data_IF_295847590862
#
_entry.id   IF_295847590862
#
_cell.length_a   1.000
_cell.length_b   1.000
_cell.length_c   1.000
_cell.angle_alpha   90.00
_cell.angle_beta   90.00
_cell.angle_gamma   90.00
#
_symmetry.space_group_name_H-M   'P 1'
#
loop_
_entity.id
_entity.type
_entity.pdbx_description
1 polymer ?
#
# COMPACT_ATOMS: atom_id res chain seq x y z
N UNK A 1 -12.19 2.31 19.60
CA UNK A 1 -13.35 3.54 18.59
C UNK A 1 -11.81 3.99 17.81
N UNK A 2 -10.58 3.95 17.75
CA UNK A 2 -9.44 4.07 16.99
C UNK A 2 -9.56 3.10 15.96
N UNK A 3 -9.64 1.74 15.95
CA UNK A 3 -9.74 1.13 15.06
C UNK A 3 -11.02 0.97 13.75
N UNK A 4 -12.55 1.36 14.47
CA UNK A 4 -13.46 1.45 14.04
C UNK A 4 -12.92 2.39 12.84
N UNK A 5 -12.63 3.91 13.76
CA UNK A 5 -12.66 4.64 12.25
C UNK A 5 -11.38 4.73 11.81
N UNK A 6 -10.45 3.97 11.47
CA UNK A 6 -9.27 3.55 11.01
C UNK A 6 -10.26 2.53 9.45
N UNK A 7 -11.14 1.85 9.49
CA UNK A 7 -11.73 0.90 8.90
C UNK A 7 -12.53 2.06 8.15
N UNK A 8 -13.27 2.53 8.53
CA UNK A 8 -14.41 3.92 7.59
C UNK A 8 -13.66 4.45 7.11
N UNK A 9 -12.37 5.27 7.27
CA UNK A 9 -11.11 5.61 6.22
C UNK A 9 -10.89 5.13 5.38
N UNK A 10 -10.50 3.87 5.62
CA UNK A 10 -9.50 3.14 4.66
C UNK A 10 -10.88 2.33 3.57
N UNK A 11 -12.05 1.92 4.34
CA UNK A 11 -13.06 2.16 3.40
C UNK A 11 -13.59 2.80 1.89
N UNK A 12 -13.72 4.36 3.03
CA UNK A 12 -13.95 5.54 2.16
C UNK A 12 -12.76 5.65 1.13
N UNK A 13 -11.51 5.45 1.58
CA UNK A 13 -10.53 5.87 0.52
C UNK A 13 -10.42 4.58 -0.91
N UNK A 14 -10.42 3.66 -0.29
CA UNK A 14 -10.78 2.42 -0.81
C UNK A 14 -11.75 1.93 -2.65
N UNK A 15 -13.10 3.33 -1.81
CA UNK A 15 -14.14 3.21 -2.73
C UNK A 15 -14.02 4.14 -3.57
N UNK A 16 -13.12 5.34 -3.27
CA UNK A 16 -13.09 6.73 -3.66
C UNK A 16 -12.15 6.73 -4.37
N UNK A 17 -11.21 5.91 -3.94
CA UNK A 17 -9.92 6.05 -5.50
C UNK A 17 -9.85 5.20 -6.42
N UNK A 18 -10.97 4.45 -6.25
CA UNK A 18 -11.54 3.14 -7.29
C UNK A 18 -12.02 3.36 -9.01
N UNK A 19 -12.37 4.90 -8.45
CA UNK A 19 -13.34 5.44 -9.14
C UNK A 19 -12.68 6.84 -10.02
N UNK A 20 -11.39 7.06 -9.67
CA UNK A 20 -10.75 9.16 -9.93
C UNK A 20 -9.75 8.17 -10.63
N UNK A 21 -8.92 6.91 -10.59
CA UNK A 21 -7.81 6.53 -11.17
C UNK A 21 -7.63 5.86 -12.39
N UNK A 22 -8.96 5.77 -13.16
CA UNK A 22 -9.11 5.56 -14.11
C UNK A 22 -7.96 5.37 -15.71
N UNK A 23 -8.15 6.88 -15.79
CA UNK A 23 -7.47 7.21 -17.13
C UNK A 23 -6.31 8.80 -16.46
N UNK A 24 -5.73 8.22 -15.16
CA UNK A 24 -4.38 8.83 -15.28
C UNK A 24 -2.55 8.38 -15.34
N UNK A 25 -1.69 8.57 -16.64
CA UNK A 25 -1.08 7.72 -16.23
C UNK A 25 -0.07 8.06 -14.64
N UNK A 26 0.44 6.65 -13.67
CA UNK A 26 0.27 5.97 -12.76
C UNK A 26 1.57 6.55 -11.79
N UNK A 27 2.53 7.64 -12.97
CA UNK A 27 3.66 8.51 -12.42
C UNK A 27 3.17 9.40 -12.28
N UNK A 28 2.07 10.02 -12.84
CA UNK A 28 1.35 11.53 -12.98
C UNK A 28 0.91 11.28 -11.53
N UNK A 29 -0.09 10.46 -11.37
CA UNK A 29 -0.52 10.07 -10.07
C UNK A 29 -0.16 9.94 -8.52
N UNK A 30 1.35 9.45 -8.69
CA UNK A 30 2.40 9.25 -7.85
C UNK A 30 2.94 10.50 -7.27
N UNK A 31 3.50 11.59 -8.37
CA UNK A 31 3.99 12.46 -8.12
C UNK A 31 2.59 13.31 -7.15
N UNK A 32 1.71 13.71 -7.65
CA UNK A 32 0.43 14.42 -7.31
C UNK A 32 0.06 13.72 -5.74
N UNK A 33 0.05 12.80 -5.59
CA UNK A 33 0.14 11.82 -4.31
C UNK A 33 1.32 12.40 -3.66
N UNK A 34 2.66 11.84 -3.27
CA UNK A 34 3.87 12.59 -2.62
C UNK A 34 3.51 13.91 -2.42
N UNK A 35 3.61 14.93 -3.46
CA UNK A 35 3.16 16.23 -3.23
C UNK A 35 2.02 16.97 -2.29
N UNK A 36 0.67 15.85 -1.94
CA UNK A 36 -0.49 16.12 -1.38
C UNK A 36 0.07 15.67 0.20
N UNK A 37 0.67 14.39 0.25
CA UNK A 37 1.00 14.03 1.44
C UNK A 37 2.00 14.80 2.14
N UNK A 38 2.98 15.46 1.24
CA UNK A 38 3.83 16.15 1.98
C UNK A 38 3.53 17.70 2.38
N UNK A 39 2.52 18.00 1.71
CA UNK A 39 1.75 19.33 2.03
C UNK A 39 0.97 19.07 2.99
N UNK A 40 0.63 18.30 3.27
CA UNK A 40 -0.70 17.98 4.12
C UNK A 40 0.18 17.73 5.43
N UNK A 41 0.80 16.97 5.53
CA UNK A 41 1.95 16.29 6.92
C UNK A 41 2.71 17.54 7.30
N UNK A 42 3.61 17.92 6.14
CA UNK A 42 4.87 19.10 7.01
C UNK A 42 4.08 20.26 7.97
N UNK A 43 3.11 20.68 7.28
CA UNK A 43 2.42 21.61 8.30
C UNK A 43 2.32 21.64 9.86
N UNK A 44 1.58 20.41 10.21
CA UNK A 44 1.50 20.18 11.56
C UNK A 44 2.56 19.00 11.97
N UNK A 45 3.21 18.98 11.38
CA UNK A 45 4.81 18.51 12.30
C UNK A 45 5.56 19.47 12.51
N UNK A 46 5.73 20.74 11.53
CA UNK A 46 6.45 22.18 11.92
C UNK A 46 5.80 22.62 12.77
N UNK A 47 4.52 22.66 13.12
CA UNK A 47 3.69 23.56 14.20
C UNK A 47 3.97 22.56 15.52
N UNK A 48 3.99 21.18 15.74
CA UNK A 48 4.19 20.50 17.14
C UNK A 48 6.06 20.77 17.11
N UNK A 49 6.57 20.34 16.50
CA UNK A 49 8.11 20.65 16.54
C UNK A 49 8.36 22.19 17.57
N UNK A 50 7.57 23.08 16.68
CA UNK A 50 8.40 24.51 17.49
C UNK A 50 7.19 24.65 18.34
N UNK A 51 5.73 24.24 18.76
CA UNK A 51 5.34 24.60 20.03
C UNK A 51 5.99 23.63 21.00
N UNK A 52 6.19 22.63 20.92
CA UNK A 52 7.27 21.34 22.15
C UNK A 52 8.81 22.01 22.54
N UNK A 53 8.82 22.82 21.60
CA UNK A 53 10.13 23.50 21.66
C UNK A 53 11.71 22.17 21.26
N UNK A 54 11.22 21.54 20.44
CA UNK A 54 12.10 20.13 20.52
C UNK A 54 13.21 20.48 20.07
N UNK A 55 13.89 20.99 20.61
CA UNK A 55 15.51 21.49 20.16
C UNK A 55 16.45 20.26 19.84
N UNK A 56 16.87 19.96 18.46
CA UNK A 56 17.41 19.71 17.38
C UNK A 56 18.94 18.40 18.18
N UNK A 57 17.72 17.56 19.00
CA UNK A 57 18.77 16.61 19.88
C UNK A 57 18.83 14.88 18.96
N UNK A 58 18.56 15.28 17.86
CA UNK A 58 17.94 14.61 16.41
C UNK A 58 20.22 14.17 16.33
N UNK A 59 20.48 12.91 16.90
CA UNK A 59 21.44 12.47 16.22
C UNK A 59 21.78 12.50 14.76
N UNK A 60 23.05 12.45 13.70
CA UNK A 60 23.07 12.51 12.70
C UNK A 60 22.88 11.38 11.40
N UNK A 61 22.74 10.34 12.63
CA UNK A 61 21.74 8.76 11.69
C UNK A 61 20.89 9.04 11.59
N UNK A 62 19.89 9.99 12.42
CA UNK A 62 18.36 10.08 12.34
C UNK A 62 18.01 11.17 11.21
N UNK A 63 18.54 11.87 10.99
CA UNK A 63 18.86 12.76 9.73
C UNK A 63 19.17 12.14 8.79
N UNK A 64 19.50 10.53 8.07
CA UNK A 64 20.35 10.36 7.24
C UNK A 64 19.01 8.83 7.21
N UNK A 65 18.57 8.39 8.39
CA UNK A 65 17.41 7.05 8.29
C UNK A 65 16.26 8.01 7.77
N UNK A 66 15.71 9.45 7.29
CA UNK A 66 14.13 9.66 7.38
C UNK A 66 14.49 9.44 5.90
N UNK A 67 15.81 10.74 5.22
CA UNK A 67 15.79 10.40 3.67
C UNK A 67 15.59 8.64 2.78
N UNK A 68 16.48 7.62 3.81
CA UNK A 68 16.55 6.51 3.42
C UNK A 68 14.83 5.52 3.36
N UNK A 69 14.38 5.79 4.91
CA UNK A 69 13.12 5.15 4.79
C UNK A 69 12.28 5.49 3.88
N UNK A 70 11.99 6.52 3.23
CA UNK A 70 11.37 7.59 2.88
C UNK A 70 11.77 7.17 1.26
N UNK A 71 12.65 7.38 1.10
CA UNK A 71 13.27 6.60 -0.96
C UNK A 71 13.04 5.35 -0.90
N UNK A 72 12.96 4.18 0.54
CA UNK A 72 12.96 2.65 0.22
C UNK A 72 11.48 2.52 0.16
N UNK A 73 11.06 3.23 1.36
CA UNK A 73 9.31 2.66 1.44
C UNK A 73 8.17 3.41 -0.19
N UNK A 74 8.27 4.51 0.09
CA UNK A 74 7.59 4.95 -1.07
C UNK A 74 7.68 5.46 -2.44
N UNK A 75 9.11 5.88 -2.44
CA UNK A 75 9.74 6.02 -4.18
C UNK A 75 9.80 4.64 -4.89
N UNK A 76 10.49 3.78 -3.95
CA UNK A 76 11.09 2.73 -4.84
C UNK A 76 10.00 2.10 -5.02
N UNK A 77 9.29 1.19 -4.18
CA UNK A 77 7.88 0.64 -4.02
C UNK A 77 7.11 1.05 -5.05
N UNK A 78 6.79 2.62 -5.53
CA UNK A 78 5.65 3.14 -6.21
C UNK A 78 6.93 2.88 -8.17
N UNK A 79 7.67 3.14 -8.03
CA UNK A 79 8.85 2.75 -9.14
C UNK A 79 8.98 1.47 -9.98
N UNK A 80 8.86 0.94 -8.43
CA UNK A 80 8.85 -0.76 -9.00
C UNK A 80 7.58 -1.53 -9.44
N UNK A 81 6.25 -0.86 -9.28
CA UNK A 81 5.06 -0.58 -9.09
C UNK A 81 4.75 -0.34 -10.65
N UNK A 82 5.21 0.79 -10.98
CA UNK A 82 5.20 1.18 -12.39
C UNK A 82 5.62 1.06 -13.46
N UNK A 83 7.04 -0.08 -12.98
CA UNK A 83 8.04 -0.49 -14.11
C UNK A 83 7.40 -1.84 -14.35
N UNK A 84 6.39 -2.94 -13.04
CA UNK A 84 5.95 -3.64 -12.91
C UNK A 84 4.45 -4.10 -14.05
N UNK A 85 3.85 -3.04 -13.91
CA UNK A 85 2.83 -2.68 -15.36
C UNK A 85 3.16 -2.18 -16.74
N UNK A 86 4.20 -2.16 -16.93
CA UNK A 86 5.51 -1.78 -18.27
C UNK A 86 5.14 -3.21 -18.38
N UNK A 87 5.74 -4.30 -18.07
CA UNK A 87 6.26 -5.95 -17.99
C UNK A 87 5.29 -6.65 -17.88
N UNK A 88 4.48 -6.37 -17.02
CA UNK A 88 3.48 -7.41 -16.18
C UNK A 88 1.77 -6.78 -16.33
N UNK A 89 0.71 -7.54 -17.11
CA UNK A 89 -0.57 -7.63 -16.59
C UNK A 89 -1.39 -7.02 -15.62
N UNK A 90 -1.89 -6.05 -15.51
CA UNK A 90 -2.87 -5.66 -14.48
C UNK A 90 -2.63 -6.72 -13.54
N UNK A 91 -3.41 -7.39 -13.94
CA UNK A 91 -3.92 -9.15 -13.21
C UNK A 91 -3.20 -9.92 -12.47
N UNK A 92 -1.70 -9.63 -13.19
CA UNK A 92 -0.65 -10.46 -12.76
C UNK A 92 0.00 -9.52 -10.91
N UNK A 93 0.08 -7.93 -11.38
CA UNK A 93 0.28 -7.11 -10.33
C UNK A 93 -0.88 -7.27 -9.58
N UNK A 94 -1.48 -7.37 -9.57
CA UNK A 94 -2.94 -7.40 -8.31
C UNK A 94 -2.68 -8.90 -7.43
N UNK A 95 -2.50 -9.81 -8.31
CA UNK A 95 -1.63 -11.22 -7.67
C UNK A 95 -0.43 -10.68 -6.31
N UNK A 96 0.15 -9.89 -7.04
CA UNK A 96 1.61 -9.73 -6.04
C UNK A 96 0.83 -8.65 -5.20
N UNK A 97 -0.01 -7.75 -5.55
CA UNK A 97 -0.51 -7.34 -4.22
C UNK A 97 -0.89 -7.85 -2.93
N UNK A 98 -1.88 -8.80 -3.56
CA UNK A 98 -2.34 -9.24 -2.69
C UNK A 98 -1.58 -10.41 -1.73
N UNK A 99 -0.20 -10.66 -2.17
CA UNK A 99 0.27 -11.23 -1.33
C UNK A 99 1.41 -9.92 -0.33
N UNK A 100 1.47 -9.22 -0.16
CA UNK A 100 1.71 -8.21 0.39
C UNK A 100 1.65 -8.26 2.37
N UNK A 101 0.23 -8.77 2.14
CA UNK A 101 0.07 -8.70 4.06
C UNK A 101 1.08 -10.41 4.13
N UNK A 102 0.57 -11.59 3.38
CA UNK A 102 1.58 -12.58 3.72
C UNK A 102 3.31 -11.91 4.03
N UNK A 103 3.85 -11.31 3.15
CA UNK A 103 5.12 -10.63 3.68
C UNK A 103 5.34 -9.94 4.49
N UNK A 104 4.02 -9.30 4.77
CA UNK A 104 4.24 -8.21 5.86
C UNK A 104 3.78 -9.51 7.03
N UNK A 105 3.10 -10.41 7.16
CA UNK A 105 2.88 -11.11 8.51
C UNK A 105 4.23 -11.69 8.67
N UNK A 106 5.24 -12.29 7.54
CA UNK A 106 6.40 -13.10 7.75
C UNK A 106 7.55 -12.09 8.43
N UNK A 107 7.39 -10.60 7.83
CA UNK A 107 8.22 -10.12 8.34
C UNK A 107 7.91 -9.68 9.79
N UNK A 108 6.75 -9.47 10.15
CA UNK A 108 6.66 -9.10 11.43
C UNK A 108 7.01 -9.95 12.44
N UNK A 109 6.79 -11.73 12.22
CA UNK A 109 7.25 -12.61 12.68
C UNK A 109 9.11 -12.79 12.98
N UNK A 110 9.81 -12.73 11.34
CA UNK A 110 11.04 -13.03 11.33
C UNK A 110 12.43 -11.88 11.55
N UNK A 111 11.31 -10.59 11.01
CA UNK A 111 12.41 -9.83 10.91
C UNK A 111 12.26 -8.75 12.07
N UNK A 112 10.86 -8.48 12.92
CA UNK A 112 10.97 -7.68 14.07
C UNK A 112 11.03 -8.99 15.00
N UNK A 113 10.86 -10.14 15.15
CA UNK A 113 10.83 -10.67 16.19
C UNK A 113 9.60 -11.00 17.26
N UNK A 114 8.43 -10.38 16.35
CA UNK A 114 6.78 -10.32 17.43
C UNK A 114 6.48 -11.76 17.69
N UNK A 115 6.56 -12.21 19.35
CA UNK A 115 5.61 -12.64 19.74
C UNK A 115 4.05 -12.83 19.37
N UNK A 116 4.15 -13.67 18.43
CA UNK A 116 2.48 -13.97 17.74
C UNK A 116 1.70 -14.79 18.56
N UNK A 117 0.79 -14.32 19.01
CA UNK A 117 -0.60 -14.83 19.65
C UNK A 117 -1.14 -16.10 18.54
N UNK A 118 -1.69 -17.27 19.19
CA UNK A 118 -2.44 -18.03 18.22
C UNK A 118 -3.51 -17.52 17.45
N UNK A 119 -4.40 -16.13 18.26
CA UNK A 119 -5.28 -15.75 17.35
C UNK A 119 -4.86 -14.96 16.47
N UNK A 120 -3.82 -14.25 16.45
CA UNK A 120 -3.07 -13.92 15.67
C UNK A 120 -2.56 -14.97 14.13
N UNK A 121 -2.55 -16.64 14.10
CA UNK A 121 -2.11 -17.07 13.22
C UNK A 121 -3.78 -17.41 12.53
N UNK A 122 -4.64 -17.33 13.15
CA UNK A 122 -5.76 -17.60 13.17
C UNK A 122 -6.35 -16.43 12.29
N UNK A 123 -6.17 -15.27 12.27
CA UNK A 123 -6.43 -13.60 11.93
C UNK A 123 -5.67 -13.74 10.57
N UNK A 124 -4.27 -14.06 10.08
CA UNK A 124 -3.31 -14.11 9.50
C UNK A 124 -3.93 -15.14 8.83
N UNK A 125 -4.73 -16.36 8.49
CA UNK A 125 -4.67 -17.58 8.09
C UNK A 125 -6.81 -16.99 7.05
N UNK A 126 -7.15 -15.95 7.73
CA UNK A 126 -8.14 -15.86 7.33
C UNK A 126 -8.23 -14.70 6.23
N UNK A 127 -7.29 -13.97 6.39
CA UNK A 127 -7.14 -12.84 5.69
C UNK A 127 -6.29 -13.62 4.39
N UNK A 128 -5.45 -14.23 4.54
CA UNK A 128 -4.61 -15.01 2.85
C UNK A 128 -5.57 -16.14 2.41
N UNK A 129 -7.09 -16.66 3.17
CA UNK A 129 -7.85 -17.26 2.42
C UNK A 129 -8.90 -16.43 1.60
N UNK A 130 -9.37 -15.35 2.26
CA UNK A 130 -9.85 -14.50 1.72
C UNK A 130 -8.93 -13.92 0.47
N UNK A 131 -7.52 -13.52 0.19
CA UNK A 131 -7.14 -13.04 -0.78
C UNK A 131 -7.63 -13.87 -1.94
N UNK A 132 -6.70 -15.24 -1.78
CA UNK A 132 -6.98 -16.41 -2.53
C UNK A 132 -8.20 -16.27 -3.52
N UNK A 133 -9.09 -16.44 -2.81
CA UNK A 133 -10.60 -16.23 -3.03
C UNK A 133 -10.97 -15.23 -3.93
N UNK A 134 -10.52 -13.80 -3.42
CA UNK A 134 -10.40 -12.45 -4.28
C UNK A 134 -9.90 -12.75 -5.88
N UNK A 135 -8.43 -13.20 -5.40
CA UNK A 135 -7.52 -13.11 -6.48
C UNK A 135 -7.84 -14.20 -7.88
N UNK A 136 -8.78 -15.37 -7.26
CA UNK A 136 -9.30 -16.46 -7.94
C UNK A 136 -10.67 -15.58 -9.19
N UNK A 137 -11.23 -14.86 -8.12
CA UNK A 137 -12.28 -14.44 -8.72
C UNK A 137 -12.07 -12.88 -9.58
N UNK A 138 -10.95 -12.71 -9.88
CA UNK A 138 -10.75 -11.43 -10.73
C UNK A 138 -10.15 -11.96 -11.92
N UNK A 139 -9.11 -13.58 -11.89
CA UNK A 139 -8.71 -14.04 -12.77
C UNK A 139 -9.47 -14.74 -13.56
N UNK A 140 -10.68 -15.05 -12.64
CA UNK A 140 -12.01 -15.90 -13.95
C UNK A 140 -12.38 -14.26 -14.87
N UNK A 141 -12.79 -13.68 -13.97
CA UNK A 141 -13.76 -12.76 -14.57
C UNK A 141 -12.84 -12.21 -15.83
N UNK A 142 -11.32 -12.05 -16.24
CA UNK A 142 -10.34 -11.41 -16.60
C UNK A 142 -10.33 -12.47 -17.70
N UNK A 143 -10.53 -13.92 -17.53
CA UNK A 143 -11.29 -15.14 -18.50
C UNK A 143 -12.18 -14.70 -19.67
N UNK A 144 -13.37 -14.44 -18.92
CA UNK A 144 -14.90 -14.63 -19.35
C UNK A 144 -14.94 -13.35 -20.36
N UNK A 145 -14.05 -12.14 -20.13
CA UNK A 145 -14.30 -10.78 -20.51
C UNK A 145 -13.19 -11.04 -21.84
N UNK A 146 -11.83 -11.82 -21.50
CA UNK A 146 -11.37 -12.10 -23.04
C UNK A 146 -11.59 -13.27 -24.13
N UNK A 147 -12.90 -14.17 -23.58
CA UNK A 147 -13.31 -15.23 -24.76
C UNK A 147 -14.53 -14.32 -24.83
N UNK A 148 -15.50 -13.70 -24.46
CA UNK A 148 -16.74 -13.29 -25.14
C UNK A 148 -15.97 -11.86 -25.82
N UNK A 149 -14.71 -11.27 -26.01
CA UNK A 149 -14.54 -10.37 -26.87
C UNK A 149 -14.26 -10.82 -28.14
N UNK A 150 -13.37 -12.51 -28.03
CA UNK A 150 -13.26 -13.50 -28.97
C UNK A 150 -13.81 -13.72 -29.89
N UNK A 151 -15.34 -13.96 -29.56
CA UNK A 151 -16.24 -14.50 -29.61
C UNK A 151 -17.37 -13.09 -30.84
N UNK A 152 -16.76 -12.06 -30.26
CA UNK A 152 -17.87 -10.51 -30.85
C UNK A 152 -16.80 -10.60 -32.18
N UNK A 153 -15.78 -11.30 -32.62
CA UNK A 153 -15.16 -10.39 -33.97
C UNK A 153 -15.05 -11.40 -34.89
#
# INVERSE_FOLDING_TARGET
MLVALGFVSASLYAVGSSRVVEDMKPLTVAWIQQIFAFAVIAPPLIFVSFAQGVGSTSSSLTWLAIPIIGITSSSLTFWLYLTSLRHVSPGTTAQFLALIPVTGFLGAVFILGEETTTTAFIGAAIVLVSLMAIARMEHRAELEAIGARSIAR
#
